data_IF_938292934056
#
_entry.id   IF_938292934056
#
_cell.length_a   1.000
_cell.length_b   1.000
_cell.length_c   1.000
_cell.angle_alpha   90.00
_cell.angle_beta   90.00
_cell.angle_gamma   90.00
#
_symmetry.space_group_name_H-M   'P 1'
#
loop_
_entity.id
_entity.type
_entity.pdbx_description
1 polymer ?
#
# COMPACT_ATOMS: atom_id res chain seq x y z
N UNK A 1 8.07 -21.76 -9.33
CA UNK A 1 7.25 -20.77 -10.34
C UNK A 1 6.81 -20.49 -9.15
N UNK A 2 6.81 -18.95 -9.55
CA UNK A 2 5.73 -17.60 -8.50
C UNK A 2 4.41 -17.93 -8.39
N UNK A 3 3.69 -18.65 -7.56
CA UNK A 3 2.06 -18.10 -7.60
C UNK A 3 1.94 -17.03 -8.07
N UNK A 4 0.16 -16.38 -9.09
CA UNK A 4 0.01 -15.47 -9.15
C UNK A 4 -0.75 -15.37 -8.24
N UNK A 5 -0.52 -13.72 -7.81
CA UNK A 5 -1.73 -13.11 -6.29
C UNK A 5 -2.50 -12.25 -7.11
N UNK A 6 -3.88 -12.02 -5.77
CA UNK A 6 -4.55 -11.56 -6.62
C UNK A 6 -4.34 -10.41 -5.45
N UNK A 7 -3.87 -8.59 -5.98
CA UNK A 7 -3.62 -8.20 -5.33
C UNK A 7 -4.45 -6.66 -5.35
N UNK A 8 -4.92 -6.32 -4.41
CA UNK A 8 -6.11 -5.03 -4.23
C UNK A 8 -4.93 -4.00 -3.47
N UNK A 9 -4.81 -2.99 -4.08
CA UNK A 9 -3.83 -1.74 -3.91
C UNK A 9 -4.74 -0.51 -3.78
N UNK A 10 -4.73 -0.02 -2.53
CA UNK A 10 -5.60 0.65 -2.24
C UNK A 10 -4.67 2.53 -2.37
N UNK A 11 -4.72 3.48 -3.42
CA UNK A 11 -4.65 4.45 -3.44
C UNK A 11 -3.87 4.56 -4.95
N UNK A 12 -3.96 5.66 -5.45
CA UNK A 12 -3.71 5.30 -7.28
C UNK A 12 -2.75 7.07 -7.74
N UNK A 13 -2.01 7.07 -6.28
CA UNK A 13 -0.63 8.14 -6.41
C UNK A 13 0.49 7.37 -7.02
N UNK A 14 1.59 7.95 -7.17
CA UNK A 14 2.85 8.02 -7.77
C UNK A 14 3.20 6.39 -6.95
N UNK A 15 3.25 6.09 -5.48
CA UNK A 15 3.71 4.53 -5.57
C UNK A 15 2.91 3.80 -5.98
N UNK A 16 1.33 3.81 -5.34
CA UNK A 16 0.46 3.09 -6.41
C UNK A 16 0.13 2.42 -8.08
N UNK A 17 1.28 3.78 -8.34
CA UNK A 17 1.40 3.84 -9.98
C UNK A 17 2.43 2.74 -10.33
N UNK A 18 3.85 3.11 -9.56
CA UNK A 18 4.72 1.93 -9.80
C UNK A 18 4.59 0.72 -9.00
N UNK A 19 4.10 0.80 -8.19
CA UNK A 19 4.05 -0.40 -7.71
C UNK A 19 3.22 -1.72 -8.08
N UNK A 20 2.05 -1.47 -9.21
CA UNK A 20 1.33 -1.60 -9.74
C UNK A 20 1.47 -2.29 -10.73
N UNK A 21 2.72 -1.30 -11.79
CA UNK A 21 3.51 -1.69 -12.96
C UNK A 21 4.58 -2.66 -12.71
N UNK A 22 5.05 -2.72 -11.31
CA UNK A 22 6.31 -3.97 -10.99
C UNK A 22 5.44 -5.32 -10.17
N UNK A 23 4.41 -5.06 -10.05
CA UNK A 23 3.57 -6.24 -9.53
C UNK A 23 3.34 -6.99 -11.02
N UNK A 24 2.27 -6.10 -11.60
CA UNK A 24 1.58 -6.83 -13.14
C UNK A 24 3.03 -7.43 -13.85
N UNK A 25 3.97 -6.64 -13.59
CA UNK A 25 4.87 -7.13 -14.78
C UNK A 25 5.46 -8.48 -13.98
N UNK A 26 5.72 -9.19 -12.66
CA UNK A 26 5.53 -10.32 -12.02
C UNK A 26 4.50 -11.21 -12.30
N UNK A 27 3.87 -10.90 -13.01
CA UNK A 27 2.25 -12.11 -13.59
C UNK A 27 1.45 -11.69 -12.12
N UNK A 28 1.32 -10.96 -11.32
CA UNK A 28 0.18 -10.87 -10.42
C UNK A 28 -1.07 -9.96 -10.74
N UNK A 29 -2.00 -9.97 -10.79
CA UNK A 29 -3.70 -9.60 -11.00
C UNK A 29 -3.51 -8.57 -10.16
N UNK A 30 -3.88 -7.15 -10.57
CA UNK A 30 -4.00 -6.04 -9.45
C UNK A 30 -5.08 -5.33 -9.80
N UNK A 31 -5.62 -4.62 -8.95
CA UNK A 31 -6.88 -3.82 -8.94
C UNK A 31 -6.21 -2.90 -8.33
N UNK A 32 -6.77 -1.45 -8.79
CA UNK A 32 -6.16 0.30 -8.04
C UNK A 32 -7.87 0.59 -7.73
N UNK A 33 -7.68 1.19 -5.83
CA UNK A 33 -8.78 1.50 -5.55
C UNK A 33 -8.27 3.22 -5.40
N UNK A 34 -8.99 3.56 -6.18
CA UNK A 34 -8.51 5.15 -6.00
C UNK A 34 -10.05 6.61 -6.36
N UNK A 35 -10.11 7.26 -4.77
CA UNK A 35 -11.16 8.02 -5.09
C UNK A 35 -11.24 9.27 -6.10
N UNK A 36 -9.83 9.35 -6.92
CA UNK A 36 -9.79 10.83 -7.54
C UNK A 36 -9.85 10.34 -8.78
N UNK A 37 -11.17 11.19 -9.23
CA UNK A 37 -11.69 10.76 -10.80
C UNK A 37 -10.50 10.54 -11.88
N UNK A 38 -9.53 11.79 -11.95
CA UNK A 38 -8.79 11.93 -12.77
C UNK A 38 -7.63 11.08 -12.74
N UNK A 39 -7.22 10.75 -11.89
CA UNK A 39 -6.00 9.88 -11.48
C UNK A 39 -6.70 8.45 -11.68
N UNK A 40 -7.73 8.09 -11.66
CA UNK A 40 -8.16 6.66 -11.76
C UNK A 40 -7.83 6.66 -13.73
N UNK A 41 -8.56 7.89 -14.09
CA UNK A 41 -8.59 7.84 -15.24
C UNK A 41 -7.10 7.60 -16.12
N UNK A 42 -6.53 8.36 -15.39
CA UNK A 42 -4.99 8.56 -16.02
C UNK A 42 -4.49 6.58 -15.49
N UNK A 43 -4.72 6.47 -14.54
CA UNK A 43 -4.06 4.97 -14.25
C UNK A 43 -4.90 3.64 -15.05
N UNK A 44 -6.28 3.94 -15.83
CA UNK A 44 -6.74 3.27 -16.98
C UNK A 44 -5.87 3.30 -18.13
N UNK A 45 -5.68 4.60 -18.57
CA UNK A 45 -4.88 5.15 -20.22
C UNK A 45 -3.54 4.39 -19.87
N UNK A 46 -2.61 4.48 -18.71
CA UNK A 46 -1.24 3.99 -18.91
C UNK A 46 -1.38 2.40 -18.46
N UNK A 47 -2.29 1.71 -17.80
CA UNK A 47 -2.14 0.77 -17.10
C UNK A 47 -2.95 -0.37 -17.97
N UNK A 48 -4.09 0.36 -17.96
CA UNK A 48 -5.37 -0.49 -19.10
C UNK A 48 -6.55 -0.68 -17.80
N UNK A 49 -7.36 -1.81 -17.69
CA UNK A 49 -8.31 -1.52 -17.44
C UNK A 49 -7.87 -2.26 -15.92
N UNK A 50 -7.43 -1.74 -14.76
CA UNK A 50 -6.72 -1.93 -13.33
C UNK A 50 -7.25 -0.92 -12.03
N UNK A 51 -8.17 0.07 -13.10
CA UNK A 51 -8.20 0.74 -11.23
C UNK A 51 -9.90 0.87 -11.22
N UNK A 52 -10.20 1.09 -10.03
CA UNK A 52 -12.35 0.97 -9.67
C UNK A 52 -11.57 2.41 -9.00
N UNK A 53 -12.34 3.26 -9.16
CA UNK A 53 -12.77 4.46 -8.49
C UNK A 53 -13.49 4.30 -7.41
N UNK A 54 -13.29 5.07 -5.78
CA UNK A 54 -13.97 4.63 -4.95
C UNK A 54 -13.34 4.79 -3.68
N UNK A 55 -13.94 4.64 -2.58
CA UNK A 55 -12.89 4.95 -1.26
C UNK A 55 -12.64 3.47 -0.38
N UNK A 56 -11.36 3.24 -0.51
CA UNK A 56 -11.20 2.06 0.26
C UNK A 56 -10.70 1.48 1.36
N UNK A 57 -11.99 2.88 1.92
CA UNK A 57 -12.41 2.55 3.29
C UNK A 57 -13.71 1.83 3.64
N UNK A 58 -14.76 2.29 2.37
CA UNK A 58 -15.71 1.97 2.28
C UNK A 58 -15.46 0.26 2.04
N UNK A 59 -16.57 -0.20 3.03
CA UNK A 59 -16.73 -2.13 2.42
C UNK A 59 -17.40 -2.36 1.32
N UNK A 60 -18.70 -1.40 1.01
CA UNK A 60 -19.12 -2.17 -0.14
C UNK A 60 -18.41 -1.79 -1.09
N UNK A 61 -17.21 -1.15 -1.16
CA UNK A 61 -15.87 -0.67 -2.23
C UNK A 61 -15.01 -1.74 -2.64
N UNK A 62 -15.42 -2.14 -1.41
CA UNK A 62 -14.04 -3.10 -0.81
C UNK A 62 -14.69 -4.78 -1.47
N UNK A 63 -15.79 -4.65 -1.39
CA UNK A 63 -16.53 -5.71 -1.71
C UNK A 63 -16.85 -5.93 -2.93
N UNK A 64 -16.87 -4.91 -3.79
CA UNK A 64 -16.98 -4.81 -5.35
C UNK A 64 -15.61 -4.94 -6.36
N UNK A 65 -14.34 -4.48 -5.52
CA UNK A 65 -13.19 -4.89 -5.54
C UNK A 65 -12.81 -6.47 -5.45
N UNK A 66 -13.82 -7.54 -5.30
CA UNK A 66 -13.06 -8.73 -4.92
C UNK A 66 -12.08 -9.08 -3.29
N UNK A 67 -12.39 -8.46 -2.81
CA UNK A 67 -11.70 -8.61 -1.71
C UNK A 67 -11.74 -10.20 -0.50
N UNK A 68 -12.82 -10.42 -1.13
CA UNK A 68 -12.72 -11.85 -0.74
C UNK A 68 -11.70 -13.05 -0.94
N UNK A 69 -11.37 -12.48 -2.44
CA UNK A 69 -10.91 -13.78 -3.07
C UNK A 69 -9.36 -12.91 -2.92
N UNK A 70 -9.17 -11.45 -2.69
CA UNK A 70 -7.61 -11.04 -2.52
C UNK A 70 -6.25 -11.62 -1.69
N UNK A 71 -5.11 -12.10 -1.96
CA UNK A 71 -4.37 -12.34 -1.18
C UNK A 71 -3.73 -11.10 -0.79
N UNK A 72 -3.89 -10.33 -0.99
CA UNK A 72 -2.93 -9.24 -0.26
C UNK A 72 -3.82 -7.89 -0.42
N UNK A 73 -3.60 -6.75 0.41
CA UNK A 73 -4.20 -5.20 0.59
C UNK A 73 -3.04 -5.03 0.64
N UNK A 74 -3.07 -3.77 -0.35
CA UNK A 74 -1.22 -2.99 0.20
C UNK A 74 -2.24 -1.27 0.00
N UNK A 75 -2.43 -0.60 1.45
CA UNK A 75 -2.68 0.69 1.29
C UNK A 75 -1.99 1.67 1.10
N UNK A 76 -1.66 2.30 0.40
CA UNK A 76 -1.01 3.62 -0.21
C UNK A 76 -1.19 5.03 -0.40
N UNK A 77 -2.43 5.15 0.49
CA UNK A 77 -2.86 6.47 0.48
C UNK A 77 -2.16 7.63 1.43
N UNK A 78 -2.19 8.66 1.30
CA UNK A 78 -1.47 9.86 1.68
C UNK A 78 -1.57 9.96 3.54
N UNK A 79 -2.71 9.58 3.43
CA UNK A 79 -3.20 9.38 4.88
C UNK A 79 -3.14 7.99 5.86
N UNK A 80 -2.18 8.70 7.18
CA UNK A 80 -2.06 6.84 7.50
C UNK A 80 -3.64 6.27 8.20
N UNK A 81 -4.47 7.04 8.95
CA UNK A 81 -5.53 6.47 9.27
C UNK A 81 -6.58 5.79 8.14
N UNK A 82 -6.32 6.02 6.85
CA UNK A 82 -6.91 5.56 5.92
C UNK A 82 -6.18 4.50 5.37
N UNK A 83 -4.93 4.55 5.49
CA UNK A 83 -4.29 3.46 5.32
C UNK A 83 -4.22 2.63 6.72
N UNK A 84 -4.92 2.56 7.75
CA UNK A 84 -4.63 1.92 8.64
C UNK A 84 -6.52 0.72 8.84
N UNK A 85 -7.13 1.78 8.21
CA UNK A 85 -8.84 1.27 8.36
C UNK A 85 -9.05 0.51 6.87
N UNK A 86 -8.27 0.76 5.98
CA UNK A 86 -8.10 -0.07 4.30
C UNK A 86 -7.96 -1.69 5.36
N UNK A 87 -6.98 -1.46 5.79
CA UNK A 87 -6.25 -2.71 6.78
C UNK A 87 -6.88 -3.44 7.63
N UNK A 88 -7.53 -2.68 8.35
CA UNK A 88 -8.24 -3.43 9.01
C UNK A 88 -9.36 -3.78 8.77
N UNK A 89 -10.21 -2.92 7.57
CA UNK A 89 -11.56 -3.53 6.93
C UNK A 89 -11.49 -5.05 6.33
N UNK A 90 -10.17 -5.46 5.61
CA UNK A 90 -9.35 -6.02 4.96
C UNK A 90 -9.01 -7.17 5.67
N UNK A 91 -8.95 -7.11 6.73
CA UNK A 91 -8.51 -8.36 7.77
C UNK A 91 -9.65 -9.05 8.46
N UNK A 92 -10.32 -8.30 9.01
CA UNK A 92 -11.23 -8.58 10.24
C UNK A 92 -12.52 -8.43 9.00
N UNK A 93 -13.31 -8.16 8.44
CA UNK A 93 -14.44 -7.99 7.57
C UNK A 93 -14.03 -9.28 6.00
N UNK A 94 -13.04 -9.34 5.39
CA UNK A 94 -13.15 -10.25 4.11
C UNK A 94 -11.74 -10.77 4.39
N UNK A 95 -11.43 -11.38 5.73
CA UNK A 95 -10.08 -12.30 5.89
C UNK A 95 -9.36 -12.50 4.86
N UNK A 96 -8.27 -11.19 4.25
CA UNK A 96 -7.87 -11.10 3.52
C UNK A 96 -6.43 -11.71 4.04
N UNK A 97 -5.39 -12.96 3.90
CA UNK A 97 -4.34 -13.18 4.04
C UNK A 97 -3.17 -12.18 4.67
N UNK A 98 -3.02 -11.20 3.89
CA UNK A 98 -2.37 -9.92 4.25
C UNK A 98 -2.31 -8.70 3.86
N UNK A 99 -1.95 -8.10 4.58
CA UNK A 99 -2.18 -6.57 4.89
C UNK A 99 -0.80 -5.93 4.99
N UNK A 100 -0.67 -4.86 4.17
CA UNK A 100 0.27 -4.30 4.04
C UNK A 100 0.22 -2.33 3.97
N UNK A 101 0.48 -1.76 4.88
CA UNK A 101 0.43 -0.12 4.74
C UNK A 101 1.70 0.67 5.06
N UNK A 102 1.14 1.25 3.64
CA UNK A 102 2.40 2.56 3.91
C UNK A 102 2.05 3.23 5.28
N UNK A 103 2.93 4.03 5.30
CA UNK A 103 3.41 4.50 7.08
C UNK A 103 3.57 5.88 6.51
N UNK A 104 3.23 7.04 6.98
CA UNK A 104 3.78 8.17 6.42
C UNK A 104 4.50 8.71 7.89
N UNK A 105 3.58 8.33 8.90
CA UNK A 105 4.36 9.23 10.20
C UNK A 105 5.15 8.00 10.72
N UNK A 106 6.50 7.83 10.97
CA UNK A 106 6.99 7.05 11.49
C UNK A 106 6.63 6.31 13.14
N UNK A 107 5.85 7.33 13.73
CA UNK A 107 5.49 7.25 14.85
C UNK A 107 4.36 6.12 14.91
N UNK A 108 3.70 5.98 14.13
CA UNK A 108 2.40 5.44 13.49
C UNK A 108 2.80 3.65 13.41
N UNK A 109 4.34 3.51 13.20
CA UNK A 109 4.44 2.36 13.06
C UNK A 109 3.84 0.80 13.98
N UNK A 110 4.36 1.42 14.87
CA UNK A 110 4.62 0.46 16.03
C UNK A 110 2.47 -0.15 16.12
N UNK A 111 1.91 1.38 15.96
CA UNK A 111 0.84 1.13 16.47
C UNK A 111 -0.41 0.23 15.32
N UNK A 112 0.12 0.20 14.31
CA UNK A 112 -0.25 -0.27 12.89
C UNK A 112 0.06 -1.55 13.56
N UNK A 113 1.14 -2.40 13.34
CA UNK A 113 1.66 -3.81 13.68
C UNK A 113 0.71 -3.89 15.36
N UNK A 114 0.70 -3.65 16.35
CA UNK A 114 0.01 -3.62 17.39
C UNK A 114 -1.61 -3.94 16.72
N UNK A 115 -2.17 -3.49 15.96
CA UNK A 115 -3.69 -3.48 15.68
C UNK A 115 -3.80 -4.40 14.34
N UNK A 116 -2.65 -5.17 14.20
CA UNK A 116 -2.81 -6.48 13.31
C UNK A 116 -2.73 -5.95 11.87
N UNK A 117 -2.15 -4.93 11.36
CA UNK A 117 -1.53 -4.50 10.01
C UNK A 117 0.10 -6.09 9.99
N UNK A 118 -0.10 -6.88 9.30
CA UNK A 118 0.99 -7.41 8.84
C UNK A 118 2.26 -6.79 8.82
N UNK A 119 2.20 -6.25 7.31
CA UNK A 119 3.47 -5.64 7.56
C UNK A 119 3.12 -4.21 7.19
N UNK A 120 4.15 -3.23 7.63
CA UNK A 120 4.34 -1.83 7.48
C UNK A 120 5.28 -1.15 6.65
N UNK A 121 5.37 -0.05 5.94
CA UNK A 121 6.79 0.77 5.03
C UNK A 121 6.45 1.67 5.57
N UNK A 122 7.96 2.21 6.35
CA UNK A 122 7.52 3.60 6.84
C UNK A 122 8.86 4.49 5.79
N UNK A 123 8.04 5.73 4.93
CA UNK A 123 8.51 5.75 4.09
C UNK A 123 9.96 6.95 4.72
N UNK A 124 9.52 7.46 5.69
CA UNK A 124 10.72 7.96 6.05
C UNK A 124 12.47 7.62 6.79
N UNK A 125 11.44 6.64 7.40
CA UNK A 125 12.75 5.25 7.45
C UNK A 125 13.30 4.86 6.53
N UNK A 126 12.44 4.62 5.34
CA UNK A 126 13.37 3.72 4.13
C UNK A 126 14.44 4.69 3.36
N UNK A 127 13.87 6.27 3.58
CA UNK A 127 14.96 7.40 3.14
C UNK A 127 16.16 7.44 4.11
N UNK A 128 15.86 7.37 5.25
CA UNK A 128 17.09 7.65 6.07
C UNK A 128 18.15 6.44 5.72
N UNK A 129 17.29 4.83 6.21
CA UNK A 129 18.38 4.10 5.63
C UNK A 129 19.21 4.79 4.26
N UNK A 130 18.53 4.72 3.26
CA UNK A 130 19.42 5.10 1.89
C UNK A 130 20.61 6.15 2.42
N UNK A 131 20.15 7.13 2.73
CA UNK A 131 20.97 8.49 3.10
C UNK A 131 22.13 7.97 4.05
N UNK A 132 21.85 7.15 5.11
CA UNK A 132 22.74 6.52 5.71
C UNK A 132 23.73 6.15 5.15
N UNK A 133 23.50 5.12 4.25
CA UNK A 133 24.65 4.63 3.39
C UNK A 133 25.22 5.57 2.64
N UNK A 134 24.62 6.09 2.14
CA UNK A 134 25.35 7.23 1.32
C UNK A 134 26.44 8.07 2.34
N UNK A 135 26.01 8.84 2.90
CA UNK A 135 26.39 9.37 4.18
C UNK A 135 27.24 8.58 4.90
N UNK A 136 28.70 8.98 5.47
CA UNK A 136 29.50 8.04 6.32
C UNK A 136 28.95 8.97 7.87
N UNK A 137 28.85 7.66 8.72
CA UNK A 137 28.24 7.86 9.67
C UNK A 137 28.55 9.17 10.97
N UNK A 138 29.96 9.41 10.52
CA UNK A 138 30.76 10.43 11.47
C UNK A 138 30.08 11.96 10.71
N UNK A 139 29.71 11.81 9.93
CA UNK A 139 29.26 13.35 8.99
C UNK A 139 27.41 13.31 9.57
N UNK A 140 26.87 12.42 9.95
CA UNK A 140 25.73 12.69 10.33
C UNK A 140 25.26 13.07 11.99
N UNK A 141 26.33 12.21 12.86
CA UNK A 141 26.50 12.64 13.92
C UNK A 141 25.57 11.16 14.70
N UNK A 142 25.71 10.47 14.11
CA UNK A 142 24.37 9.60 14.96
C UNK A 142 25.01 8.03 15.70
N UNK A 143 26.66 8.01 15.77
CA UNK A 143 27.37 7.47 16.62
C UNK A 143 27.27 7.06 17.77
N UNK A 144 25.88 7.79 18.40
CA UNK A 144 26.01 8.04 19.64
C UNK A 144 24.80 7.30 20.22
N UNK A 145 23.95 6.73 19.09
CA UNK A 145 23.10 6.47 19.64
C UNK A 145 23.21 4.85 20.46
#
# INVERSE_FOLDING_TARGET
>A
MAKSLYIVIVGGGNIGYYLSKALMSQGHEVLIIEKDVRKCERLEDELGSCCMRGDGCETAILSEAGLNRADVLIATASQDEDNLVSCQVAKHRFKVPRTIALVNNPINDKIFKKLGVDGTISVTNTILEHVEQEIPAHQIGRAHV
#
